data_IF_152363947015
#
_entry.id   IF_152363947015
#
_cell.length_a   1.000
_cell.length_b   1.000
_cell.length_c   1.000
_cell.angle_alpha   90.00
_cell.angle_beta   90.00
_cell.angle_gamma   90.00
#
_symmetry.space_group_name_H-M   'P 1'
#
loop_
_entity.id
_entity.type
_entity.pdbx_description
1 polymer ?
#
# COMPACT_ATOMS: atom_id res chain seq x y z
N UNK A 1 34.37 18.14 -60.14
CA UNK A 1 33.09 18.31 -59.74
C UNK A 1 33.02 17.94 -58.77
N UNK A 2 33.08 19.56 -58.02
CA UNK A 2 32.18 20.77 -57.78
C UNK A 2 31.38 20.86 -56.99
N UNK A 3 31.10 21.35 -55.50
CA UNK A 3 30.56 22.14 -54.46
C UNK A 3 29.00 21.17 -54.44
N UNK A 4 28.13 20.89 -53.51
CA UNK A 4 28.63 21.71 -51.98
C UNK A 4 27.82 21.42 -50.92
N UNK A 5 28.33 21.92 -49.61
CA UNK A 5 27.20 21.43 -48.48
C UNK A 5 26.24 22.66 -48.57
N UNK A 6 25.05 22.05 -47.85
CA UNK A 6 24.03 23.09 -46.87
C UNK A 6 23.41 21.73 -46.57
N UNK A 7 23.07 22.11 -45.23
CA UNK A 7 22.62 22.56 -43.89
C UNK A 7 20.95 22.69 -44.08
N UNK A 8 20.31 22.15 -42.89
CA UNK A 8 19.12 22.54 -42.22
C UNK A 8 18.05 23.15 -42.61
N UNK A 9 17.11 23.39 -42.48
CA UNK A 9 16.45 23.11 -41.30
C UNK A 9 14.99 22.67 -40.94
N UNK A 10 14.59 21.86 -39.46
CA UNK A 10 13.42 22.90 -38.72
C UNK A 10 12.10 22.49 -39.62
N UNK A 11 11.03 21.39 -39.73
CA UNK A 11 10.01 21.48 -39.28
C UNK A 11 9.54 20.90 -38.11
N UNK A 12 8.76 21.39 -36.85
CA UNK A 12 8.10 20.72 -35.47
C UNK A 12 6.58 20.00 -35.93
N UNK A 13 6.61 18.86 -36.07
CA UNK A 13 5.08 18.40 -35.33
C UNK A 13 5.17 17.60 -34.37
N UNK A 14 4.29 18.91 -33.33
CA UNK A 14 4.00 18.82 -31.87
C UNK A 14 2.43 18.11 -32.38
N UNK A 15 2.30 16.98 -32.09
CA UNK A 15 0.91 16.23 -32.21
C UNK A 15 0.49 15.81 -30.41
N UNK A 16 0.13 16.83 -30.02
CA UNK A 16 -1.09 16.47 -29.23
C UNK A 16 -2.15 15.67 -29.19
N UNK A 17 -1.78 14.09 -28.00
CA UNK A 17 -2.36 13.36 -28.25
C UNK A 17 -3.41 12.73 -27.01
N UNK A 18 -4.15 13.32 -26.56
CA UNK A 18 -4.99 13.61 -25.46
C UNK A 18 -5.69 12.24 -25.45
N UNK A 19 -5.69 10.89 -25.59
CA UNK A 19 -6.89 9.89 -25.43
C UNK A 19 -6.99 9.57 -23.77
N UNK A 20 -7.91 10.22 -23.60
CA UNK A 20 -8.87 9.77 -22.26
C UNK A 20 -9.63 8.89 -22.79
N UNK A 21 -9.23 7.38 -22.24
CA UNK A 21 -10.38 6.25 -22.21
C UNK A 21 -11.09 6.17 -20.83
N UNK A 22 -12.02 6.57 -20.83
CA UNK A 22 -13.05 6.85 -19.72
C UNK A 22 -13.72 4.85 -19.91
N UNK A 23 -13.96 4.46 -18.61
CA UNK A 23 -14.87 3.51 -18.40
C UNK A 23 -15.05 2.07 -18.64
N UNK A 24 -14.55 1.39 -18.00
CA UNK A 24 -15.04 -0.04 -17.83
C UNK A 24 -15.75 0.18 -16.56
N UNK A 25 -16.77 0.55 -16.33
CA UNK A 25 -17.48 0.26 -15.01
C UNK A 25 -17.80 -1.36 -14.21
N UNK A 26 -17.17 -1.62 -13.49
CA UNK A 26 -17.72 -2.69 -12.64
C UNK A 26 -19.25 -2.83 -12.07
N UNK A 27 -19.94 -2.75 -13.08
CA UNK A 27 -21.21 -2.77 -12.40
C UNK A 27 -21.79 -4.05 -11.29
N UNK A 28 -21.91 -3.48 -9.67
CA UNK A 28 -22.23 -3.97 -9.01
C UNK A 28 -23.37 -4.52 -9.02
N UNK A 29 -24.05 -5.38 -9.16
CA UNK A 29 -25.50 -5.71 -9.06
C UNK A 29 -25.63 -5.74 -7.40
N UNK A 30 -26.58 -5.05 -7.10
CA UNK A 30 -27.29 -5.03 -6.09
C UNK A 30 -28.45 -6.03 -5.83
N UNK A 31 -28.22 -7.64 -6.34
CA UNK A 31 -29.28 -8.33 -5.50
C UNK A 31 -30.13 -8.05 -4.27
N UNK A 32 -30.95 -7.18 -4.61
CA UNK A 32 -31.87 -7.20 -3.53
C UNK A 32 -32.73 -8.37 -3.17
N UNK A 33 -32.42 -9.55 -2.86
CA UNK A 33 -33.11 -10.56 -2.21
C UNK A 33 -33.39 -10.58 -0.60
N UNK A 34 -34.82 -10.58 -0.09
CA UNK A 34 -34.58 -10.76 0.82
C UNK A 34 -33.63 -11.70 2.17
N UNK A 35 -33.12 -11.27 2.99
CA UNK A 35 -32.82 -12.20 3.71
C UNK A 35 -33.82 -13.46 4.53
N UNK A 36 -33.18 -14.50 3.84
CA UNK A 36 -34.16 -16.09 4.97
C UNK A 36 -33.28 -15.65 6.41
N UNK A 37 -34.29 -15.18 6.98
CA UNK A 37 -33.89 -14.81 8.83
C UNK A 37 -33.53 -16.22 9.08
N UNK A 38 -32.71 -16.59 9.53
CA UNK A 38 -31.91 -17.59 9.74
C UNK A 38 -32.77 -17.79 11.78
N UNK A 39 -33.86 -18.46 11.47
CA UNK A 39 -34.49 -19.36 12.33
C UNK A 39 -33.39 -20.36 13.33
N UNK A 40 -34.17 -20.47 14.49
CA UNK A 40 -32.54 -21.00 15.69
C UNK A 40 -32.50 -22.50 14.80
N UNK A 41 -31.41 -22.52 14.12
CA UNK A 41 -30.74 -24.27 13.99
C UNK A 41 -30.19 -24.78 14.89
N UNK A 42 -30.54 -26.03 15.87
CA UNK A 42 -30.21 -26.69 17.19
C UNK A 42 -28.27 -26.59 17.03
N UNK A 43 -27.81 -26.14 18.14
CA UNK A 43 -26.38 -26.28 18.56
C UNK A 43 -25.69 -27.65 17.93
N UNK A 44 -25.09 -27.16 17.30
CA UNK A 44 -23.81 -28.55 16.99
C UNK A 44 -22.63 -28.13 18.07
N UNK A 45 -22.22 -29.34 18.37
CA UNK A 45 -20.58 -29.28 19.05
C UNK A 45 -19.95 -28.70 19.05
N UNK A 46 -19.29 -27.38 19.85
CA UNK A 46 -18.13 -26.46 20.03
C UNK A 46 -17.16 -27.23 19.26
N UNK A 47 -16.70 -28.66 19.27
CA UNK A 47 -15.37 -28.84 19.00
C UNK A 47 -14.88 -29.09 17.50
N UNK A 48 -16.40 -29.23 16.76
CA UNK A 48 -15.83 -29.23 15.15
C UNK A 48 -15.51 -28.16 14.66
N UNK A 49 -16.37 -27.06 14.66
CA UNK A 49 -16.23 -25.56 14.42
C UNK A 49 -14.55 -25.14 15.01
N UNK A 50 -14.20 -25.30 15.98
CA UNK A 50 -13.22 -24.73 16.82
C UNK A 50 -11.84 -25.71 15.63
N UNK A 51 -11.94 -27.26 15.28
CA UNK A 51 -10.91 -27.90 14.13
C UNK A 51 -10.69 -27.06 13.07
N UNK A 52 -11.91 -26.81 12.79
CA UNK A 52 -11.78 -26.20 10.95
C UNK A 52 -11.44 -24.95 11.30
N UNK A 53 -11.63 -23.96 12.56
CA UNK A 53 -10.92 -22.41 12.43
C UNK A 53 -9.28 -22.63 12.91
N UNK A 54 -9.28 -23.62 13.27
CA UNK A 54 -7.87 -23.84 13.64
C UNK A 54 -7.22 -24.72 12.02
N UNK A 55 -7.58 -25.06 11.40
CA UNK A 55 -7.32 -25.36 9.98
C UNK A 55 -7.08 -24.32 9.30
N UNK A 56 -7.90 -23.16 9.21
CA UNK A 56 -7.86 -22.31 8.46
C UNK A 56 -6.51 -21.42 9.21
N UNK A 57 -6.28 -20.98 10.27
CA UNK A 57 -5.91 -19.98 11.11
C UNK A 57 -4.30 -20.59 10.32
N UNK A 58 -4.04 -22.13 10.45
CA UNK A 58 -2.58 -22.70 9.65
C UNK A 58 -2.34 -22.12 8.48
N UNK A 59 -3.16 -22.11 8.01
CA UNK A 59 -3.29 -22.15 5.84
C UNK A 59 -3.25 -20.55 6.00
N UNK A 60 -3.91 -19.67 7.15
CA UNK A 60 -3.62 -18.15 6.91
C UNK A 60 -2.34 -17.90 7.40
N UNK A 61 -1.39 -18.55 8.43
CA UNK A 61 -0.50 -18.15 8.67
C UNK A 61 0.49 -18.46 8.12
N UNK A 62 1.00 -19.57 7.19
CA UNK A 62 1.42 -20.00 5.98
C UNK A 62 1.41 -18.75 4.67
N UNK A 63 0.46 -18.64 4.80
CA UNK A 63 0.11 -17.51 3.64
C UNK A 63 0.56 -15.91 4.09
N UNK A 64 0.39 -16.03 5.29
CA UNK A 64 0.88 -14.29 5.88
C UNK A 64 2.63 -14.10 5.60
N UNK A 65 3.25 -15.75 6.33
CA UNK A 65 4.63 -15.84 6.27
C UNK A 65 4.86 -15.68 4.75
N UNK A 66 4.58 -16.15 3.86
CA UNK A 66 4.91 -16.08 2.33
C UNK A 66 4.82 -14.86 1.95
N UNK A 67 3.58 -14.14 2.11
CA UNK A 67 3.20 -12.25 1.65
C UNK A 67 4.44 -11.44 2.49
N UNK A 68 4.47 -11.27 3.27
CA UNK A 68 5.85 -10.82 4.48
C UNK A 68 7.06 -10.84 4.11
N UNK A 69 7.53 -12.32 3.08
CA UNK A 69 9.22 -12.71 3.28
C UNK A 69 8.87 -12.26 1.41
N UNK A 70 7.59 -11.99 0.67
CA UNK A 70 7.89 -11.63 -0.86
C UNK A 70 7.82 -10.19 -0.74
N UNK A 71 6.81 -9.14 0.23
CA UNK A 71 7.07 -8.01 0.44
C UNK A 71 8.37 -7.53 0.50
N UNK A 72 9.06 -8.08 2.03
CA UNK A 72 10.45 -7.52 2.07
C UNK A 72 11.59 -7.74 0.95
N UNK A 73 11.61 -9.13 -0.07
CA UNK A 73 11.97 -8.86 -1.45
C UNK A 73 11.74 -7.74 -1.90
N UNK A 74 10.34 -7.35 -2.13
CA UNK A 74 10.58 -6.05 -3.09
C UNK A 74 10.56 -4.62 -2.05
N UNK A 75 10.76 -4.58 -1.44
CA UNK A 75 11.23 -3.66 -0.84
C UNK A 75 13.18 -3.45 -0.58
N UNK A 76 13.46 -4.58 -0.56
CA UNK A 76 15.16 -4.80 -0.57
C UNK A 76 15.25 -4.18 -2.39
N UNK A 77 14.44 -5.30 -3.53
CA UNK A 77 14.57 -4.50 -4.76
C UNK A 77 14.37 -3.12 -4.91
N UNK A 78 13.23 -2.57 -4.59
CA UNK A 78 12.95 -1.22 -4.38
C UNK A 78 14.55 -0.19 -3.85
N UNK A 79 14.84 -0.32 -2.94
CA UNK A 79 15.87 0.72 -2.74
C UNK A 79 17.29 0.25 -3.53
N UNK A 80 17.37 -1.19 -3.84
CA UNK A 80 18.22 -1.31 -5.05
C UNK A 80 18.21 -0.56 -6.15
N UNK A 81 17.18 -0.74 -7.09
CA UNK A 81 17.28 0.13 -8.08
C UNK A 81 16.99 1.48 -7.67
N UNK A 82 16.22 2.31 -6.75
CA UNK A 82 16.73 3.63 -6.36
C UNK A 82 18.04 3.83 -5.93
N UNK A 83 19.07 3.60 -5.46
CA UNK A 83 20.24 3.28 -5.35
C UNK A 83 21.02 3.74 -6.44
N UNK A 84 20.58 2.38 -7.29
CA UNK A 84 21.21 2.67 -8.89
C UNK A 84 21.26 3.43 -9.87
N UNK A 85 20.10 3.85 -9.58
CA UNK A 85 19.51 5.02 -10.45
C UNK A 85 20.06 6.33 -10.03
N UNK A 86 20.21 6.91 -8.59
CA UNK A 86 20.89 7.78 -8.08
C UNK A 86 22.41 6.97 -8.61
N UNK A 87 23.21 6.86 -8.21
CA UNK A 87 23.99 5.96 -8.24
C UNK A 87 24.58 6.79 -10.23
N UNK A 88 23.79 6.05 -11.05
CA UNK A 88 24.22 6.52 -12.73
C UNK A 88 23.83 8.05 -12.76
N UNK A 89 22.43 8.44 -12.30
CA UNK A 89 22.34 10.05 -12.17
C UNK A 89 23.73 10.59 -11.93
N UNK A 90 24.36 10.65 -10.85
CA UNK A 90 25.81 10.92 -10.42
C UNK A 90 26.89 10.66 -11.25
N UNK A 91 26.99 9.86 -11.47
CA UNK A 91 28.43 9.23 -12.45
C UNK A 91 27.94 10.03 -13.80
N UNK A 92 26.66 10.03 -14.36
CA UNK A 92 26.56 10.91 -15.79
C UNK A 92 27.08 12.14 -15.59
N UNK A 93 26.45 13.02 -14.37
CA UNK A 93 26.70 14.46 -14.10
C UNK A 93 28.09 14.32 -14.17
N UNK A 94 28.70 13.52 -12.81
CA UNK A 94 30.55 13.62 -12.79
C UNK A 94 30.91 13.78 -14.38
N UNK A 95 30.25 12.54 -15.32
CA UNK A 95 31.28 12.65 -16.67
C UNK A 95 30.97 13.87 -17.66
N UNK A 96 29.75 13.89 -17.47
CA UNK A 96 29.50 15.27 -18.44
C UNK A 96 30.00 16.45 -17.93
N UNK A 97 30.08 16.83 -16.61
CA UNK A 97 30.87 17.86 -16.17
C UNK A 97 32.34 17.92 -16.41
N UNK A 98 32.99 17.18 -16.94
CA UNK A 98 34.29 16.89 -16.85
C UNK A 98 34.34 17.14 -18.52
N UNK A 99 33.34 17.49 -19.42
CA UNK A 99 32.81 18.00 -20.44
C UNK A 99 32.44 19.40 -20.77
N UNK A 100 31.63 19.65 -20.43
CA UNK A 100 30.93 20.80 -20.15
C UNK A 100 31.83 22.40 -19.77
N UNK A 101 32.56 22.61 -20.58
CA UNK A 101 33.53 23.97 -20.70
C UNK A 101 32.63 25.51 -20.56
N UNK A 102 31.58 25.77 -20.19
CA UNK A 102 31.05 26.71 -20.64
C UNK A 102 29.99 26.75 -19.23
N UNK A 103 29.50 27.72 -18.93
CA UNK A 103 28.40 27.84 -17.79
C UNK A 103 27.10 27.47 -17.84
N UNK A 104 26.53 27.55 -18.95
CA UNK A 104 25.68 26.89 -19.29
C UNK A 104 25.36 25.46 -19.44
N UNK A 105 26.26 25.05 -19.81
CA UNK A 105 26.06 23.42 -20.25
C UNK A 105 26.31 22.92 -18.61
N UNK A 106 26.68 23.35 -17.72
CA UNK A 106 27.39 22.82 -16.28
C UNK A 106 25.90 22.89 -15.38
N UNK A 107 25.04 24.07 -16.03
CA UNK A 107 23.59 24.55 -15.03
C UNK A 107 22.51 23.63 -15.64
N UNK A 108 22.89 22.83 -17.25
CA UNK A 108 22.31 22.17 -17.78
C UNK A 108 22.57 20.81 -17.01
N UNK A 109 23.19 20.41 -17.22
CA UNK A 109 23.59 18.87 -16.57
C UNK A 109 23.55 18.70 -15.21
N UNK A 110 23.67 19.53 -14.15
CA UNK A 110 23.24 19.92 -13.27
C UNK A 110 21.87 19.73 -13.17
N UNK A 111 20.97 20.32 -13.99
CA UNK A 111 19.09 20.25 -13.86
C UNK A 111 18.67 18.98 -14.21
N UNK A 112 19.39 18.43 -15.58
CA UNK A 112 19.35 16.83 -15.74
C UNK A 112 19.81 15.89 -14.77
N UNK A 113 21.09 16.23 -14.03
CA UNK A 113 21.30 15.22 -12.70
C UNK A 113 19.76 15.27 -11.19
N UNK A 114 19.85 16.49 -11.16
CA UNK A 114 17.97 16.84 -9.87
C UNK A 114 17.32 16.17 -10.80
N UNK A 115 16.90 16.53 -11.95
CA UNK A 115 15.67 15.89 -12.95
C UNK A 115 15.78 14.21 -12.45
N UNK A 116 16.43 13.56 -12.68
CA UNK A 116 16.83 12.03 -12.76
C UNK A 116 16.66 11.93 -11.40
N UNK A 117 17.33 12.14 -10.26
CA UNK A 117 16.93 12.06 -9.34
C UNK A 117 15.63 12.14 -8.82
N UNK A 118 14.83 13.44 -8.92
CA UNK A 118 13.60 13.51 -8.89
C UNK A 118 12.32 12.20 -9.23
N UNK A 119 13.12 12.12 -10.85
CA UNK A 119 12.44 11.17 -11.22
C UNK A 119 12.97 9.89 -10.29
N UNK A 120 13.91 9.29 -10.22
CA UNK A 120 14.24 8.03 -8.82
C UNK A 120 13.25 8.10 -7.82
N UNK A 121 12.99 9.59 -7.15
CA UNK A 121 12.23 9.30 -6.07
C UNK A 121 10.97 8.84 -6.38
N UNK A 122 10.10 9.48 -7.43
CA UNK A 122 8.91 9.34 -7.94
C UNK A 122 8.60 7.95 -8.04
N UNK A 123 9.46 7.35 -8.43
CA UNK A 123 9.21 5.85 -9.07
C UNK A 123 9.55 4.77 -7.60
N UNK A 124 10.27 5.78 -6.70
CA UNK A 124 10.40 4.62 -5.74
C UNK A 124 8.97 4.74 -4.76
N UNK A 125 8.58 6.11 -4.34
CA UNK A 125 7.52 6.67 -4.07
C UNK A 125 6.12 5.64 -4.54
N UNK A 126 5.86 5.86 -6.10
CA UNK A 126 5.10 4.76 -6.46
C UNK A 126 5.34 3.11 -6.26
N UNK A 127 6.24 2.76 -6.15
CA UNK A 127 6.72 1.62 -5.88
C UNK A 127 6.33 1.18 -4.60
N UNK A 128 6.65 1.92 -3.66
CA UNK A 128 6.04 1.63 -2.23
C UNK A 128 4.90 1.47 -2.07
N UNK A 129 4.10 3.00 -2.64
CA UNK A 129 2.65 3.01 -2.47
C UNK A 129 1.58 1.45 -3.17
N UNK A 130 2.81 1.25 -4.27
CA UNK A 130 1.95 -0.24 -5.05
C UNK A 130 1.89 -1.31 -3.79
N UNK A 131 2.92 -1.38 -2.95
CA UNK A 131 3.09 -2.61 -2.46
C UNK A 131 1.41 -2.39 -1.45
N UNK A 132 1.19 -1.40 -1.20
CA UNK A 132 -0.31 -1.35 -0.21
C UNK A 132 0.36 -1.59 1.39
N UNK A 133 -1.16 -1.48 2.05
CA UNK A 133 -0.59 -1.86 3.53
C UNK A 133 -0.46 -2.77 4.12
N UNK A 134 0.87 -2.95 5.28
CA UNK A 134 1.31 -4.04 5.64
C UNK A 134 0.51 -5.32 5.70
N UNK A 135 1.12 -6.31 5.66
CA UNK A 135 0.15 -7.87 5.86
C UNK A 135 -0.59 -7.83 7.59
N UNK A 136 -1.94 -8.30 7.85
CA UNK A 136 -2.32 -8.67 8.88
C UNK A 136 -2.06 -9.87 9.25
N UNK A 137 -1.26 -9.90 10.89
CA UNK A 137 -1.16 -11.20 11.42
C UNK A 137 -2.63 -11.79 11.28
N UNK A 138 -2.81 -13.18 11.07
CA UNK A 138 -3.88 -14.08 11.11
C UNK A 138 -4.42 -14.38 12.93
N UNK A 139 -5.40 -13.88 13.28
CA UNK A 139 -6.61 -14.18 14.92
C UNK A 139 -5.97 -15.49 15.04
N UNK A 140 -5.57 -15.90 16.38
CA UNK A 140 -5.83 -17.24 16.77
C UNK A 140 -7.06 -18.06 16.99
N UNK A 141 -7.97 -18.62 16.55
CA UNK A 141 -9.15 -18.87 17.48
C UNK A 141 -8.93 -19.28 19.22
N UNK A 142 -10.05 -18.95 19.92
CA UNK A 142 -9.68 -19.44 21.59
C UNK A 142 -10.83 -20.11 21.56
N UNK A 143 -10.47 -21.45 21.79
CA UNK A 143 -11.29 -22.05 22.23
C UNK A 143 -12.03 -22.31 23.39
N UNK A 144 -13.55 -22.51 23.60
CA UNK A 144 -14.87 -21.86 24.24
C UNK A 144 -14.40 -22.29 25.46
N UNK A 145 -13.86 -23.32 26.42
CA UNK A 145 -13.90 -23.37 27.66
C UNK A 145 -13.03 -22.61 28.27
N UNK A 146 -12.39 -21.41 28.02
CA UNK A 146 -11.86 -20.39 28.64
C UNK A 146 -13.06 -19.38 29.35
N UNK A 147 -13.91 -19.44 29.07
CA UNK A 147 -14.94 -18.57 29.46
C UNK A 147 -16.02 -18.74 30.85
N UNK A 148 -15.24 -19.44 31.77
CA UNK A 148 -15.99 -20.12 32.60
C UNK A 148 -15.50 -19.89 34.01
N UNK A 149 -14.06 -18.89 33.95
CA UNK A 149 -13.42 -18.78 35.17
C UNK A 149 -13.09 -17.53 35.29
N UNK A 150 -13.81 -16.57 35.01
CA UNK A 150 -14.17 -15.02 35.78
C UNK A 150 -15.98 -14.63 36.04
N UNK A 151 -16.42 -15.77 37.23
CA UNK A 151 -17.23 -14.58 37.60
C UNK A 151 -17.52 -15.65 39.46
N UNK A 152 -16.91 -14.59 40.23
CA UNK A 152 -17.84 -14.34 41.74
C UNK A 152 -16.74 -15.41 42.87
N UNK A 153 -16.11 -14.57 43.88
CA UNK A 153 -17.44 -13.53 44.72
C UNK A 153 -16.28 -13.49 46.19
N UNK A 154 -16.87 -12.50 46.93
CA UNK A 154 -17.10 -11.59 47.21
C UNK A 154 -16.02 -10.54 48.30
N UNK A 155 -16.50 -9.25 48.25
CA UNK A 155 -16.82 -8.45 49.53
C UNK A 155 -17.53 -7.07 49.39
N UNK A 156 -18.54 -6.47 49.90
CA UNK A 156 -19.25 -5.44 50.76
C UNK A 156 -18.73 -4.34 50.68
N UNK A 157 -19.03 -3.10 50.57
CA UNK A 157 -19.64 -1.94 50.83
C UNK A 157 -19.72 -0.83 50.04
N UNK A 158 -20.87 0.21 50.14
CA UNK A 158 -22.37 0.30 51.15
C UNK A 158 -22.67 1.40 50.17
N UNK A 159 -24.79 1.41 50.17
CA UNK A 159 -25.56 1.59 49.17
C UNK A 159 -25.68 3.75 49.82
N UNK A 160 -25.67 4.67 48.67
CA UNK A 160 -26.63 5.18 48.30
C UNK A 160 -26.66 5.81 47.23
N UNK A 161 -28.03 5.93 46.50
CA UNK A 161 -29.24 6.49 46.58
C UNK A 161 -28.83 8.08 46.10
N UNK A 162 -29.35 8.88 45.43
CA UNK A 162 -30.38 8.84 44.38
C UNK A 162 -30.36 10.18 43.36
N UNK A 163 -30.75 9.36 41.89
CA UNK A 163 -31.53 10.44 41.32
C UNK A 163 -31.56 11.62 41.03
N UNK A 164 -31.33 11.89 39.35
CA UNK A 164 -31.93 13.61 38.94
C UNK A 164 -31.20 14.44 38.66
N UNK A 165 -30.41 13.75 37.07
CA UNK A 165 -30.54 15.16 35.93
C UNK A 165 -31.52 16.24 36.19
N UNK A 166 -31.60 17.28 35.60
CA UNK A 166 -30.57 17.88 34.27
C UNK A 166 -29.78 19.07 34.24
N UNK A 167 -29.40 19.65 32.83
CA UNK A 167 -28.76 20.74 32.01
C UNK A 167 -29.33 21.74 31.90
N UNK A 168 -28.91 22.57 31.64
CA UNK A 168 -27.25 23.58 31.31
C UNK A 168 -27.91 24.74 32.14
N UNK A 169 -27.03 25.50 31.40
CA UNK A 169 -26.08 26.88 31.55
C UNK A 169 -26.39 28.04 32.58
N UNK A 170 -25.83 28.40 33.23
CA UNK A 170 -25.25 30.04 32.81
C UNK A 170 -23.54 30.56 32.49
#
# INVERSE_FOLDING_TARGET
MHYVAMRFPRIAVVALGLCIAVSSASSSFADATPTPSPSPTPSPSPSLDYQTLLAQYKVAKASFENIVKSRERDRMKINQIFTNAVNDANRSAKSALKVAKNPTAKSEVLAAQRAAIALANSIRDAAILAMGPPPIEPVEPVEPEKTLKVTKKPTTKKSKSVKASPSPSD
#
